data_IF_461971312198
#
_entry.id   IF_461971312198
#
_cell.length_a   1.000
_cell.length_b   1.000
_cell.length_c   1.000
_cell.angle_alpha   90.00
_cell.angle_beta   90.00
_cell.angle_gamma   90.00
#
_symmetry.space_group_name_H-M   'P 1'
#
loop_
_entity.id
_entity.type
_entity.pdbx_description
1 polymer ?
#
# COMPACT_ATOMS: atom_id res chain seq x y z
N UNK A 1 -87.69 -9.67 -11.03
CA UNK A 1 -87.75 -11.57 -10.91
C UNK A 1 -86.28 -11.98 -9.89
N UNK A 2 -86.70 -11.77 -8.59
CA UNK A 2 -85.36 -12.18 -7.72
C UNK A 2 -85.13 -13.61 -7.84
N UNK A 3 -83.90 -13.49 -7.35
CA UNK A 3 -83.13 -14.75 -6.24
C UNK A 3 -81.88 -13.91 -5.51
N UNK A 4 -81.33 -13.54 -4.83
CA UNK A 4 -81.52 -14.37 -3.26
C UNK A 4 -80.39 -15.56 -3.33
N UNK A 5 -79.31 -14.93 -3.04
CA UNK A 5 -78.41 -16.06 -2.21
C UNK A 5 -77.63 -15.49 -0.77
N UNK A 6 -77.52 -15.95 0.24
CA UNK A 6 -77.04 -15.83 1.48
C UNK A 6 -75.99 -16.04 1.40
N UNK A 7 -75.37 -15.75 2.66
CA UNK A 7 -73.63 -15.76 2.91
C UNK A 7 -73.51 -17.06 3.76
N UNK A 8 -72.50 -17.49 3.49
CA UNK A 8 -72.30 -18.92 3.90
C UNK A 8 -70.92 -18.30 4.84
N UNK A 9 -71.07 -18.48 6.42
CA UNK A 9 -69.43 -18.22 7.47
C UNK A 9 -68.98 -19.52 7.25
N UNK A 10 -67.84 -19.05 7.08
CA UNK A 10 -66.92 -20.31 7.27
C UNK A 10 -65.74 -19.82 8.04
N UNK A 11 -65.28 -20.40 9.61
CA UNK A 11 -64.81 -20.21 10.81
C UNK A 11 -63.43 -20.29 10.36
N UNK A 12 -62.43 -19.50 11.91
CA UNK A 12 -61.07 -19.04 11.93
C UNK A 12 -60.33 -20.54 12.02
N UNK A 13 -59.37 -20.79 11.15
CA UNK A 13 -58.38 -21.13 11.72
C UNK A 13 -56.92 -21.76 10.71
N UNK A 14 -56.14 -21.46 11.51
CA UNK A 14 -54.66 -21.80 11.09
C UNK A 14 -53.58 -20.33 10.87
N UNK A 15 -53.20 -19.68 12.20
CA UNK A 15 -52.02 -18.85 12.36
C UNK A 15 -51.02 -19.86 11.52
N UNK A 16 -50.23 -19.75 10.54
CA UNK A 16 -49.11 -20.06 9.71
C UNK A 16 -48.27 -19.13 10.57
N UNK A 17 -47.19 -20.28 11.58
CA UNK A 17 -46.20 -19.20 11.89
C UNK A 17 -44.90 -19.55 10.99
N UNK A 18 -45.04 -17.96 10.28
CA UNK A 18 -43.50 -17.71 9.82
C UNK A 18 -42.68 -17.76 10.64
N UNK A 19 -41.59 -18.91 10.84
CA UNK A 19 -40.29 -19.15 11.23
C UNK A 19 -39.02 -18.21 10.48
N UNK A 20 -38.76 -17.01 11.24
CA UNK A 20 -38.22 -15.97 10.60
C UNK A 20 -36.92 -16.74 10.96
N UNK A 21 -36.37 -17.63 9.87
CA UNK A 21 -34.56 -18.27 10.16
C UNK A 21 -34.12 -16.74 10.23
N UNK A 22 -33.47 -16.16 11.47
CA UNK A 22 -32.77 -15.22 11.23
C UNK A 22 -31.11 -15.76 11.00
N UNK A 23 -31.06 -15.85 9.59
CA UNK A 23 -29.85 -15.65 9.08
C UNK A 23 -28.84 -15.50 9.53
N UNK A 24 -27.99 -15.46 10.63
CA UNK A 24 -26.64 -14.24 11.16
C UNK A 24 -25.99 -14.01 10.30
N UNK A 25 -25.82 -13.58 9.48
CA UNK A 25 -25.37 -12.91 8.85
C UNK A 25 -23.72 -12.92 9.64
N UNK A 26 -22.83 -13.75 10.02
CA UNK A 26 -21.07 -13.83 10.22
C UNK A 26 -20.52 -12.82 9.09
N UNK A 27 -20.70 -11.82 10.59
CA UNK A 27 -20.13 -10.48 10.02
C UNK A 27 -18.60 -10.95 9.74
N UNK A 28 -17.94 -10.64 8.55
CA UNK A 28 -16.78 -10.93 8.31
C UNK A 28 -15.87 -10.05 9.64
N UNK A 29 -14.99 -10.48 10.16
CA UNK A 29 -14.58 -9.63 11.39
C UNK A 29 -13.89 -8.35 10.70
N UNK A 30 -14.52 -7.37 10.96
CA UNK A 30 -14.02 -5.79 11.09
C UNK A 30 -12.80 -5.48 10.41
N UNK A 31 -12.41 -5.70 9.74
CA UNK A 31 -10.52 -5.34 9.17
C UNK A 31 -10.06 -4.53 10.02
N UNK A 32 -9.97 -3.54 11.13
CA UNK A 32 -9.55 -2.52 11.73
C UNK A 32 -9.18 -2.10 10.53
N UNK A 33 -9.36 -0.31 10.33
CA UNK A 33 -9.02 -0.01 9.59
C UNK A 33 -7.56 0.55 9.58
N UNK A 34 -6.66 0.74 8.95
CA UNK A 34 -5.28 1.02 9.13
C UNK A 34 -5.11 1.77 9.73
N UNK A 35 -3.84 2.09 10.17
CA UNK A 35 -3.55 3.45 11.04
C UNK A 35 -2.31 4.13 10.62
N UNK A 36 -2.06 3.45 9.59
CA UNK A 36 -1.16 4.12 8.53
C UNK A 36 -0.79 3.31 6.87
N UNK A 37 -0.26 4.11 6.14
CA UNK A 37 -0.17 3.22 5.05
C UNK A 37 0.98 3.55 4.34
N UNK A 38 1.91 2.53 4.06
CA UNK A 38 3.21 3.04 3.67
C UNK A 38 3.19 2.24 2.04
N UNK A 39 4.00 3.12 1.46
CA UNK A 39 3.77 2.86 0.10
C UNK A 39 5.67 2.56 -0.35
N UNK A 40 5.72 1.52 -0.85
CA UNK A 40 7.11 0.79 -0.71
C UNK A 40 7.75 0.54 -1.91
N UNK A 41 8.52 0.90 -2.61
CA UNK A 41 9.25 0.58 -3.58
C UNK A 41 10.65 0.34 -3.53
N UNK A 42 10.92 -1.05 -4.11
CA UNK A 42 12.10 -2.22 -4.36
C UNK A 42 11.99 -3.26 -5.10
N UNK A 43 13.17 -3.97 -5.32
CA UNK A 43 13.31 -4.59 -6.20
C UNK A 43 12.49 -5.67 -6.47
N UNK A 44 11.66 -5.60 -8.44
CA UNK A 44 11.42 -6.90 -8.91
C UNK A 44 12.20 -8.25 -8.97
N UNK A 45 13.05 -8.14 -8.57
CA UNK A 45 14.13 -8.93 -8.40
C UNK A 45 14.51 -9.58 -7.03
N UNK A 46 15.13 -10.56 -6.27
CA UNK A 46 15.59 -10.52 -4.89
C UNK A 46 17.00 -9.98 -4.87
N UNK A 47 17.77 -9.88 -5.69
CA UNK A 47 19.24 -9.46 -5.63
C UNK A 47 20.15 -10.69 -5.34
N UNK A 48 21.40 -9.80 -5.38
CA UNK A 48 22.08 -11.38 -5.32
C UNK A 48 22.26 -12.20 -4.16
N UNK A 49 22.11 -11.23 -2.62
CA UNK A 49 22.25 -11.44 -1.33
C UNK A 49 20.78 -11.61 -0.50
N UNK A 50 20.97 -12.70 -0.28
CA UNK A 50 19.49 -12.98 0.75
C UNK A 50 19.08 -12.49 1.35
N UNK A 51 19.80 -11.65 2.33
CA UNK A 51 19.46 -10.54 3.45
C UNK A 51 18.88 -9.54 2.49
N UNK A 52 18.35 -9.18 1.53
CA UNK A 52 17.58 -8.37 0.38
C UNK A 52 16.13 -8.69 1.16
N UNK A 53 15.78 -10.12 0.05
CA UNK A 53 14.53 -10.70 0.92
C UNK A 53 14.23 -10.53 2.15
N UNK A 54 15.16 -10.81 3.05
CA UNK A 54 14.91 -11.03 4.42
C UNK A 54 14.35 -9.63 4.77
N UNK A 55 15.15 -8.32 4.79
CA UNK A 55 14.86 -6.94 4.76
C UNK A 55 13.40 -7.01 4.61
N UNK A 56 12.96 -7.08 3.10
CA UNK A 56 11.79 -6.49 2.50
C UNK A 56 10.68 -7.58 3.24
N UNK A 57 11.12 -8.96 3.80
CA UNK A 57 10.02 -9.64 4.56
C UNK A 57 10.20 -8.83 5.99
N UNK A 58 11.07 -8.60 6.80
CA UNK A 58 11.27 -8.12 7.89
C UNK A 58 10.11 -6.91 8.19
N UNK A 59 10.63 -5.83 6.80
CA UNK A 59 9.41 -4.77 6.54
C UNK A 59 7.77 -5.08 6.34
N UNK A 60 7.50 -6.10 5.91
CA UNK A 60 6.53 -6.29 5.46
C UNK A 60 6.02 -6.28 6.78
N UNK A 61 6.35 -7.29 7.82
CA UNK A 61 5.73 -8.01 9.05
C UNK A 61 5.75 -6.99 10.25
N UNK A 62 6.89 -5.67 10.27
CA UNK A 62 6.53 -4.53 10.87
C UNK A 62 5.43 -3.71 10.30
N UNK A 63 5.19 -3.67 9.23
CA UNK A 63 4.06 -3.14 8.67
C UNK A 63 2.46 -4.10 9.00
N UNK A 64 2.36 -5.11 9.13
CA UNK A 64 1.09 -6.01 9.61
C UNK A 64 1.39 -5.95 10.69
N UNK A 65 2.28 -6.09 11.41
CA UNK A 65 2.40 -6.51 13.09
C UNK A 65 1.56 -5.04 13.84
N UNK A 66 2.18 -3.71 13.07
CA UNK A 66 1.68 -2.62 13.74
C UNK A 66 0.38 -1.88 12.95
N UNK A 67 -0.42 -2.76 12.59
CA UNK A 67 -1.82 -2.34 11.78
C UNK A 67 -1.67 -1.52 10.71
N UNK A 68 -0.62 -1.60 10.36
CA UNK A 68 -1.08 -1.15 8.86
C UNK A 68 -0.88 -1.55 7.31
N UNK A 69 -1.31 -0.37 6.50
CA UNK A 69 -1.16 -1.24 5.29
C UNK A 69 0.26 -1.11 4.22
N UNK A 70 0.28 -2.11 3.22
CA UNK A 70 1.16 -2.08 2.29
C UNK A 70 0.43 -1.52 1.11
N UNK A 71 1.44 -0.50 0.33
CA UNK A 71 1.15 0.04 -1.23
C UNK A 71 2.27 -0.46 -1.83
N UNK A 72 1.69 -1.09 -2.78
CA UNK A 72 2.73 -0.95 -3.33
C UNK A 72 2.63 -1.74 -5.13
N UNK A 73 3.69 -1.94 -6.10
CA UNK A 73 3.74 -2.65 -7.49
C UNK A 73 3.01 -3.52 -7.83
N UNK A 74 2.29 -4.35 -6.84
CA UNK A 74 1.13 -5.41 -6.99
C UNK A 74 2.21 -6.49 -7.63
N UNK A 75 3.42 -6.48 -8.24
CA UNK A 75 3.83 -7.80 -8.98
C UNK A 75 4.74 -9.24 -7.34
N UNK A 76 4.80 -9.98 -7.97
CA UNK A 76 4.89 -11.43 -6.60
C UNK A 76 6.33 -11.90 -6.72
N UNK A 77 7.20 -11.17 -7.87
CA UNK A 77 8.41 -11.81 -7.68
C UNK A 77 9.07 -10.59 -6.89
N UNK A 78 10.26 -11.09 -6.51
CA UNK A 78 11.32 -10.47 -5.61
C UNK A 78 11.06 -10.01 -4.57
N UNK A 79 11.57 -9.20 -4.51
CA UNK A 79 11.36 -8.21 -3.05
C UNK A 79 10.02 -7.32 -2.97
N UNK A 80 9.31 -7.22 -3.82
CA UNK A 80 7.78 -7.37 -3.73
C UNK A 80 7.43 -8.17 -3.54
N UNK A 81 7.22 -9.34 -3.80
CA UNK A 81 6.68 -10.49 -3.17
C UNK A 81 6.67 -11.01 -1.86
N UNK A 82 8.19 -10.48 -1.39
CA UNK A 82 8.72 -10.99 -0.16
C UNK A 82 7.85 -9.85 1.00
N UNK A 83 7.95 -8.65 0.40
CA UNK A 83 7.50 -7.54 1.67
C UNK A 83 5.85 -7.51 1.81
N UNK A 84 4.52 -7.93 0.51
CA UNK A 84 3.35 -8.02 0.46
C UNK A 84 3.37 -9.57 1.21
N UNK A 85 3.87 -10.78 1.22
CA UNK A 85 3.46 -12.18 1.54
C UNK A 85 3.43 -11.84 3.10
N UNK A 86 4.63 -11.25 3.31
CA UNK A 86 4.60 -11.00 4.83
C UNK A 86 4.32 -10.32 5.86
N UNK A 87 3.57 -9.03 4.58
CA UNK A 87 2.87 -7.85 5.53
C UNK A 87 1.31 -8.68 5.52
N UNK A 88 0.76 -9.70 4.72
CA UNK A 88 -0.66 -10.46 5.01
C UNK A 88 -0.54 -11.61 6.15
N UNK A 89 0.71 -12.08 6.17
CA UNK A 89 0.65 -13.07 6.96
C UNK A 89 1.20 -12.87 8.70
N UNK A 90 1.09 -11.74 8.86
CA UNK A 90 1.59 -10.68 9.67
C UNK A 90 -0.35 -9.86 10.05
N UNK A 91 -0.99 -9.75 9.25
CA UNK A 91 -2.20 -9.65 9.59
C UNK A 91 -2.17 -8.02 9.23
N UNK A 92 -1.87 -7.47 8.38
CA UNK A 92 -1.59 -6.32 7.77
C UNK A 92 -2.54 -6.30 6.48
N UNK A 93 -2.93 -5.34 6.01
CA UNK A 93 -3.66 -4.55 4.31
C UNK A 93 -2.19 -4.87 3.22
N UNK A 94 -2.81 -5.41 1.99
CA UNK A 94 -1.59 -5.21 1.23
C UNK A 94 -2.54 -4.62 -0.34
N UNK A 95 -2.24 -3.08 -0.68
CA UNK A 95 -2.96 -3.02 -1.75
C UNK A 95 -1.67 -3.45 -2.93
N UNK A 96 -2.00 -4.04 -4.19
CA UNK A 96 -0.94 -3.93 -5.53
C UNK A 96 -1.74 -2.97 -6.87
N UNK A 97 -0.72 -2.33 -7.04
CA UNK A 97 -1.37 -1.84 -8.47
C UNK A 97 -0.49 -2.09 -9.32
N UNK A 98 -0.87 -2.40 -10.53
CA UNK A 98 -0.11 -3.07 -11.42
C UNK A 98 -1.15 -2.87 -12.66
N UNK A 99 -0.05 -2.09 -13.51
CA UNK A 99 0.04 -1.89 -15.53
C UNK A 99 -0.86 -3.23 -16.05
N UNK A 100 -1.93 -3.14 -16.49
CA UNK A 100 -2.35 -4.44 -17.61
C UNK A 100 -0.56 -5.04 -18.19
N UNK A 101 0.03 -4.22 -18.73
CA UNK A 101 1.07 -5.11 -19.42
C UNK A 101 1.88 -5.80 -18.70
N UNK A 102 1.88 -5.21 -17.75
CA UNK A 102 3.27 -5.99 -16.52
C UNK A 102 2.36 -7.01 -15.76
N UNK A 103 0.89 -7.27 -15.84
CA UNK A 103 0.35 -8.56 -15.18
C UNK A 103 1.31 -9.48 -15.53
N UNK A 104 1.12 -10.13 -16.47
CA UNK A 104 1.98 -11.52 -16.96
C UNK A 104 3.22 -11.29 -16.53
N UNK A 105 4.26 -10.11 -16.84
CA UNK A 105 5.53 -9.95 -17.04
C UNK A 105 6.29 -9.93 -15.26
N UNK A 106 4.94 -9.11 -14.67
CA UNK A 106 5.58 -9.18 -13.10
C UNK A 106 4.84 -10.75 -12.20
N UNK A 107 4.16 -11.24 -12.67
CA UNK A 107 3.16 -12.15 -11.91
C UNK A 107 2.24 -11.52 -11.28
N UNK A 108 1.20 -10.84 -11.08
CA UNK A 108 0.28 -10.40 -10.64
C UNK A 108 0.03 -10.98 -9.63
N UNK A 109 0.05 -10.09 -7.76
CA UNK A 109 0.17 -10.73 -7.11
C UNK A 109 -1.73 -11.10 -6.72
N UNK A 110 -2.13 -12.34 -6.68
CA UNK A 110 -3.32 -12.17 -6.48
C UNK A 110 -4.10 -12.34 -5.22
N UNK A 111 -2.88 -12.22 -3.93
CA UNK A 111 -3.37 -12.29 -2.56
C UNK A 111 -3.30 -11.13 -2.28
N UNK A 112 -3.56 -10.19 -2.59
CA UNK A 112 -3.33 -8.97 -2.09
C UNK A 112 -4.77 -9.03 -1.49
N UNK A 113 -4.78 -8.08 -0.45
CA UNK A 113 -6.07 -7.44 0.04
C UNK A 113 -6.67 -6.63 -1.14
N UNK A 114 -6.17 -5.91 -1.74
CA UNK A 114 -6.76 -5.31 -2.78
C UNK A 114 -6.08 -5.57 -4.07
N UNK A 115 -6.16 -5.43 -5.37
CA UNK A 115 -5.40 -5.33 -6.51
C UNK A 115 -6.05 -4.66 -7.42
N UNK A 116 -5.61 -3.55 -7.63
CA UNK A 116 -5.94 -2.69 -8.67
C UNK A 116 -4.83 -2.46 -10.45
N UNK A 117 -6.01 -3.24 -10.95
CA UNK A 117 -5.35 -3.34 -12.41
C UNK A 117 -5.53 -2.02 -13.25
N UNK A 118 -4.20 -1.07 -13.52
CA UNK A 118 -4.46 0.55 -14.15
C UNK A 118 -4.07 -0.16 -15.97
N UNK A 119 -3.93 1.17 -16.61
CA UNK A 119 -4.00 1.13 -18.08
C UNK A 119 -2.02 1.51 -17.83
N UNK A 120 -2.04 2.74 -17.31
CA UNK A 120 -1.09 3.51 -17.87
C UNK A 120 0.27 3.13 -16.32
N UNK A 121 1.94 3.77 -16.88
CA UNK A 121 2.26 3.87 -15.39
C UNK A 121 2.09 5.18 -14.44
N UNK A 122 1.44 6.35 -15.72
CA UNK A 122 1.31 7.41 -14.84
C UNK A 122 0.30 6.89 -13.73
N UNK A 123 -0.81 6.51 -14.44
CA UNK A 123 -1.99 6.02 -13.43
C UNK A 123 -1.78 5.25 -11.72
N UNK A 124 -0.43 4.50 -12.33
CA UNK A 124 -0.14 3.78 -11.27
C UNK A 124 0.43 4.28 -10.40
N UNK A 125 1.41 5.34 -10.26
CA UNK A 125 2.07 5.81 -9.44
C UNK A 125 1.08 7.11 -8.70
N UNK A 126 0.26 7.59 -9.64
CA UNK A 126 -0.74 8.54 -9.15
C UNK A 126 -1.45 7.72 -7.98
N UNK A 127 -2.10 6.61 -8.58
CA UNK A 127 -3.20 5.29 -7.22
C UNK A 127 -2.03 5.31 -6.01
N UNK A 128 -0.58 4.44 -6.24
CA UNK A 128 0.19 3.89 -5.26
C UNK A 128 0.17 5.22 -4.49
N UNK A 129 0.67 6.45 -4.87
CA UNK A 129 0.92 7.60 -3.89
C UNK A 129 -0.46 8.42 -3.25
N UNK A 130 -1.62 8.14 -3.84
CA UNK A 130 -2.53 8.74 -3.09
C UNK A 130 -3.54 7.58 -2.01
N UNK A 131 -2.71 6.58 -2.16
CA UNK A 131 -3.63 5.40 -1.64
C UNK A 131 -2.35 5.29 -0.21
N UNK A 132 -1.31 6.01 0.09
CA UNK A 132 -0.20 6.13 0.81
C UNK A 132 -0.12 7.53 1.91
N UNK A 133 0.27 7.15 3.32
CA UNK A 133 0.69 8.18 3.76
C UNK A 133 1.91 8.11 4.07
N UNK A 134 3.03 7.85 3.82
CA UNK A 134 4.34 7.58 3.38
C UNK A 134 4.82 6.78 2.56
N UNK A 135 5.88 7.29 2.64
CA UNK A 135 7.18 6.43 1.20
C UNK A 135 8.08 5.89 1.86
N UNK A 136 8.72 4.65 1.34
CA UNK A 136 10.16 3.85 1.90
C UNK A 136 10.64 3.62 0.07
N UNK A 137 11.95 3.23 0.15
CA UNK A 137 12.59 2.77 -0.94
C UNK A 137 13.41 1.41 0.01
N UNK A 138 13.29 0.51 -0.34
CA UNK A 138 14.22 -0.48 0.00
C UNK A 138 15.14 -0.87 -1.43
N UNK A 139 16.02 -1.54 -1.04
CA UNK A 139 17.17 -1.64 -2.29
C UNK A 139 16.29 -2.71 -3.62
N UNK A 140 16.56 -2.23 -4.20
CA UNK A 140 16.13 -2.05 -6.25
C UNK A 140 17.06 -1.46 -7.23
N UNK A 141 16.44 -1.49 -8.58
CA UNK A 141 16.97 -1.50 -9.47
C UNK A 141 16.67 0.14 -9.90
N UNK A 142 16.62 0.38 -11.28
CA UNK A 142 16.20 1.53 -12.00
C UNK A 142 14.55 1.86 -11.83
N UNK A 143 13.46 1.09 -11.96
CA UNK A 143 12.32 1.21 -11.27
C UNK A 143 12.44 1.91 -10.10
N UNK A 144 13.01 1.24 -8.69
CA UNK A 144 12.85 1.76 -7.42
C UNK A 144 13.70 3.16 -7.79
N UNK A 145 14.37 3.47 -8.10
CA UNK A 145 15.11 4.70 -8.35
C UNK A 145 14.32 5.91 -9.17
N UNK A 146 13.39 5.75 -10.27
CA UNK A 146 12.56 6.18 -10.72
C UNK A 146 11.39 6.62 -9.56
N UNK A 147 10.72 5.76 -9.18
CA UNK A 147 9.38 5.58 -8.42
C UNK A 147 10.14 6.86 -7.22
N UNK A 148 10.99 6.32 -6.48
CA UNK A 148 11.44 7.29 -5.54
C UNK A 148 11.84 8.43 -5.67
N UNK A 149 13.11 8.70 -6.92
CA UNK A 149 13.17 10.28 -7.61
C UNK A 149 11.75 11.06 -7.88
N UNK A 150 11.02 10.35 -8.58
CA UNK A 150 9.49 11.37 -8.71
C UNK A 150 8.95 11.41 -7.36
N UNK A 151 8.38 10.76 -6.25
CA UNK A 151 8.00 10.82 -5.49
C UNK A 151 8.68 12.23 -4.45
N UNK A 152 10.23 12.27 -4.14
CA UNK A 152 10.76 13.03 -3.76
C UNK A 152 10.55 14.34 -4.53
N UNK A 153 10.93 14.20 -5.79
CA UNK A 153 10.50 15.97 -6.51
C UNK A 153 8.97 16.27 -6.66
N UNK A 154 8.11 15.49 -6.23
CA UNK A 154 6.80 15.77 -6.36
C UNK A 154 6.19 16.52 -4.45
N UNK A 155 7.48 15.78 -3.54
CA UNK A 155 7.52 16.63 -2.36
C UNK A 155 7.80 18.00 -2.38
N UNK A 156 9.21 17.99 -2.85
CA UNK A 156 10.21 19.53 -3.37
C UNK A 156 9.22 20.15 -4.10
N UNK A 157 7.87 19.80 -5.15
CA UNK A 157 7.73 21.02 -5.82
C UNK A 157 5.80 20.92 -4.83
N UNK A 158 5.77 20.50 -3.71
CA UNK A 158 4.71 20.59 -3.12
C UNK A 158 3.44 20.07 -2.90
N UNK A 159 3.27 18.79 -3.85
CA UNK A 159 2.54 18.34 -4.08
C UNK A 159 1.86 17.38 -3.23
N UNK A 160 2.72 16.79 -2.28
CA UNK A 160 2.42 16.59 -1.00
C UNK A 160 3.46 16.92 0.09
N UNK A 161 2.77 16.76 1.31
CA UNK A 161 4.25 16.70 2.72
C UNK A 161 4.82 15.42 3.15
N UNK A 162 4.23 14.14 2.71
CA UNK A 162 4.24 12.97 2.87
C UNK A 162 5.97 12.67 3.87
N UNK A 163 6.09 12.15 4.45
CA UNK A 163 7.47 11.52 4.76
C UNK A 163 7.92 10.38 4.21
N UNK A 164 9.19 10.53 3.64
CA UNK A 164 10.08 9.80 2.85
C UNK A 164 11.19 9.10 2.81
N UNK A 165 11.33 7.62 3.00
CA UNK A 165 12.65 7.09 3.65
C UNK A 165 13.33 6.30 2.88
N UNK A 166 14.36 6.25 3.18
CA UNK A 166 15.15 5.42 2.27
C UNK A 166 16.46 4.39 3.08
N UNK A 167 15.99 3.29 3.23
CA UNK A 167 16.74 2.52 4.24
C UNK A 167 18.12 1.83 3.24
N UNK A 168 18.84 2.28 3.65
CA UNK A 168 20.13 1.47 3.06
C UNK A 168 20.55 1.00 4.11
N UNK A 169 20.42 -0.20 3.84
CA UNK A 169 21.35 -1.91 4.34
C UNK A 169 21.99 -1.83 3.63
N UNK A 170 23.26 -2.59 4.80
CA UNK A 170 24.17 -2.74 4.42
C UNK A 170 25.49 -2.01 3.30
N UNK A 171 24.66 -0.35 3.55
CA UNK A 171 25.29 0.42 2.40
C UNK A 171 25.22 0.41 1.04
N UNK A 172 23.78 -0.24 0.77
CA UNK A 172 23.19 -0.50 -0.78
C UNK A 172 23.74 0.90 -1.17
N UNK A 173 22.57 1.94 -0.58
CA UNK A 173 22.85 3.31 -1.28
C UNK A 173 24.14 4.32 -1.11
N UNK A 174 25.09 4.06 -0.56
CA UNK A 174 26.22 4.81 -0.35
C UNK A 174 26.94 5.69 -1.67
N UNK A 175 26.66 4.50 -2.86
CA UNK A 175 27.07 5.00 -3.92
C UNK A 175 26.32 6.46 -4.38
N UNK A 176 24.68 6.06 -4.27
CA UNK A 176 23.90 7.45 -4.41
C UNK A 176 23.86 8.60 -3.47
N UNK A 177 23.92 8.50 -2.60
CA UNK A 177 23.97 9.09 -0.84
C UNK A 177 25.20 10.08 -1.29
N UNK A 178 26.61 9.18 -1.82
CA UNK A 178 27.88 10.37 -1.74
C UNK A 178 27.68 11.01 -3.42
N UNK A 179 26.79 10.92 -4.73
CA UNK A 179 26.29 11.26 -5.84
C UNK A 179 25.45 12.63 -5.56
N UNK A 180 24.63 12.32 -4.20
CA UNK A 180 24.03 13.44 -4.62
C UNK A 180 24.59 14.41 -3.27
N UNK A 181 24.76 14.09 -2.62
CA UNK A 181 25.88 15.01 -1.86
C UNK A 181 26.88 16.06 -2.28
N UNK A 182 27.61 15.09 -3.49
CA UNK A 182 28.19 16.20 -4.90
C UNK A 182 27.59 17.12 -5.89
N UNK A 183 25.80 16.83 -6.23
CA UNK A 183 25.13 17.55 -6.74
C UNK A 183 25.08 18.60 -5.39
N UNK A 184 24.69 18.65 -4.63
CA UNK A 184 24.26 19.31 -3.27
C UNK A 184 25.76 20.14 -3.36
N UNK A 185 26.79 19.91 -3.77
CA UNK A 185 28.23 20.38 -3.36
C UNK A 185 28.37 21.49 -4.72
N UNK A 186 28.33 21.12 -5.37
CA UNK A 186 28.10 21.60 -7.04
C UNK A 186 26.72 22.90 -7.29
N UNK A 187 26.21 22.44 -6.74
CA UNK A 187 25.09 23.93 -6.04
C UNK A 187 23.46 23.58 -7.10
N UNK A 188 23.53 22.21 -7.50
CA UNK A 188 21.80 21.41 -7.91
C UNK A 188 21.11 21.15 -7.05
N UNK A 189 21.88 20.98 -5.87
CA UNK A 189 20.70 20.62 -4.77
C UNK A 189 20.66 21.16 -3.51
N UNK A 190 19.89 21.88 -3.21
CA UNK A 190 19.92 22.69 -1.46
C UNK A 190 19.95 21.64 -0.48
N UNK A 191 20.36 21.80 0.59
CA UNK A 191 20.23 21.31 2.29
C UNK A 191 19.01 20.70 2.77
N UNK A 192 18.21 21.86 2.47
CA UNK A 192 16.82 21.34 2.70
C UNK A 192 16.27 20.22 1.73
N UNK A 193 16.73 20.64 0.28
CA UNK A 193 16.12 19.22 -0.21
C UNK A 193 16.51 17.69 0.29
N UNK A 194 17.74 17.69 0.44
CA UNK A 194 18.22 16.27 1.13
C UNK A 194 17.93 15.92 2.41
N UNK A 195 17.03 17.21 3.56
CA UNK A 195 16.43 17.01 4.54
C UNK A 195 14.83 16.35 4.33
N UNK A 196 14.50 16.43 2.76
CA UNK A 196 13.23 15.52 2.83
C UNK A 196 13.12 14.34 3.25
N UNK A 197 14.13 13.57 3.20
CA UNK A 197 14.52 12.73 2.85
C UNK A 197 14.93 12.06 4.12
N UNK A 198 13.85 10.70 5.00
CA UNK A 198 15.36 10.31 6.01
C UNK A 198 15.46 9.07 5.33
N UNK A 199 16.93 8.81 5.82
CA UNK A 199 17.94 7.83 5.78
C UNK A 199 18.68 7.07 6.89
N UNK A 200 18.17 5.70 6.75
CA UNK A 200 18.62 4.99 7.97
C UNK A 200 19.43 3.32 7.57
N UNK A 201 19.90 2.67 7.96
CA UNK A 201 20.49 1.51 8.39
C UNK A 201 19.33 0.64 8.71
N UNK A 202 18.90 0.99 10.35
CA UNK A 202 17.78 -0.29 10.95
C UNK A 202 16.18 0.19 10.71
N UNK A 203 15.74 -0.62 10.20
CA UNK A 203 14.22 -0.76 9.61
C UNK A 203 13.26 -0.50 10.05
N UNK A 204 13.26 -0.92 11.43
CA UNK A 204 12.03 -0.47 12.69
C UNK A 204 12.27 0.70 12.94
N UNK A 205 13.77 1.39 13.02
CA UNK A 205 13.77 2.62 13.38
C UNK A 205 12.89 3.64 12.60
N UNK A 206 13.50 3.38 11.22
CA UNK A 206 13.03 4.24 9.94
C UNK A 206 11.16 3.84 9.65
N UNK A 207 11.20 2.98 10.09
CA UNK A 207 9.07 2.46 10.00
C UNK A 207 8.42 3.56 11.04
N UNK A 208 8.89 3.54 12.12
CA UNK A 208 7.84 4.11 12.74
C UNK A 208 8.58 5.95 12.74
N UNK A 209 9.66 6.20 12.16
CA UNK A 209 9.38 7.71 11.81
C UNK A 209 8.16 8.07 10.82
N UNK A 210 8.65 7.04 9.70
CA UNK A 210 7.37 6.92 8.96
C UNK A 210 6.33 7.37 9.23
N UNK A 211 5.63 5.90 9.73
CA UNK A 211 4.65 5.64 10.64
C UNK A 211 3.94 7.07 11.39
N UNK A 212 4.91 7.48 12.05
CA UNK A 212 4.44 8.63 13.17
C UNK A 212 4.20 10.18 12.29
N UNK A 213 5.23 10.44 11.26
CA UNK A 213 4.89 11.28 10.26
C UNK A 213 3.48 11.42 9.19
N UNK A 214 3.44 9.78 9.27
CA UNK A 214 1.97 9.68 8.78
C UNK A 214 0.47 9.94 9.28
N UNK A 215 0.65 10.39 10.87
CA UNK A 215 -0.79 10.59 11.59
C UNK A 215 -1.17 12.32 11.15
N UNK A 216 -0.36 12.64 10.20
CA UNK A 216 -0.97 14.08 9.72
C UNK A 216 -1.72 13.88 8.13
N UNK A 217 -2.96 13.78 8.35
CA UNK A 217 -3.87 14.22 7.38
C UNK A 217 -3.59 13.31 5.85
N UNK A 218 -4.68 12.30 5.99
CA UNK A 218 -4.78 11.90 4.57
C UNK A 218 -5.13 12.98 3.34
N UNK A 219 -3.70 13.63 3.23
CA UNK A 219 -4.00 14.82 2.19
C UNK A 219 -3.61 14.53 0.71
N UNK A 220 -5.31 14.22 -0.33
CA UNK A 220 -5.44 14.08 -1.52
C UNK A 220 -4.21 14.41 -1.70
N UNK A 221 -3.18 14.26 -2.93
CA UNK A 221 -2.74 14.68 -3.76
C UNK A 221 -3.19 15.88 -4.08
N UNK A 222 -3.07 16.97 -4.26
CA UNK A 222 -3.56 18.33 -5.11
C UNK A 222 -3.54 17.73 -6.44
N UNK A 223 -4.55 17.77 -7.23
CA UNK A 223 -4.85 17.52 -8.29
C UNK A 223 -3.43 17.72 -9.59
N UNK A 224 -2.61 16.76 -9.88
CA UNK A 224 -1.70 17.71 -10.99
C UNK A 224 -1.81 17.03 -12.47
N UNK A 225 -3.22 17.11 -12.62
CA UNK A 225 -3.20 15.92 -14.09
C UNK A 225 -4.86 16.45 -14.19
#
# INVERSE_FOLDING_TARGET
MQTGLTPVFAAPGAVSSLLFILVSLNACPFMKEPTFSICVYCGSRSGADPAFAALAAQTGRWIGQHGGQLVYGGGKNGLMGAVADATLQAGGRVIGVIPQALVEREHAHRGCTELHVVQTMHERKHLMAARASAFLALPGGIGTFEEFFETWTWRQLGYHAKPIGLLNHDGFYDGLLSFLRHSQAQGFMSPDLMALVDVDTHPAALLERLARGADGEFSPLAAVF
#
